data_IF_699215294008
#
_entry.id   IF_699215294008
#
_cell.length_a   1.000
_cell.length_b   1.000
_cell.length_c   1.000
_cell.angle_alpha   90.00
_cell.angle_beta   90.00
_cell.angle_gamma   90.00
#
_symmetry.space_group_name_H-M   'P 1'
#
loop_
_entity.id
_entity.type
_entity.pdbx_description
1 polymer ?
#
# COMPACT_ATOMS: atom_id res chain seq x y z
N UNK A 1 -2.55 -49.89 6.73
CA UNK A 1 -3.59 -49.07 5.74
C UNK A 1 -3.73 -48.20 6.27
N UNK A 2 -3.72 -47.21 7.35
CA UNK A 2 -4.76 -46.04 7.86
C UNK A 2 -3.61 -45.20 7.38
N UNK A 3 -2.58 -44.54 7.55
CA UNK A 3 -1.45 -43.76 7.06
C UNK A 3 -1.58 -43.85 5.51
N UNK A 4 -1.37 -44.73 4.66
CA UNK A 4 -1.65 -44.56 2.97
C UNK A 4 -3.18 -43.73 3.15
N UNK A 5 -3.86 -43.93 3.73
CA UNK A 5 -5.61 -43.17 3.45
C UNK A 5 -5.84 -41.90 4.13
N UNK A 6 -4.59 -41.64 5.02
CA UNK A 6 -5.11 -39.99 5.77
C UNK A 6 -3.74 -39.58 4.77
N UNK A 7 -2.86 -39.88 3.93
CA UNK A 7 -1.74 -39.22 3.48
C UNK A 7 -2.84 -38.83 2.02
N UNK A 8 -3.15 -38.96 1.10
CA UNK A 8 -3.83 -39.14 0.09
C UNK A 8 -5.22 -37.72 0.62
N UNK A 9 -5.31 -37.98 1.01
CA UNK A 9 -6.50 -36.68 1.73
C UNK A 9 -6.59 -35.35 2.22
N UNK A 10 -5.13 -35.86 2.91
CA UNK A 10 -3.93 -34.57 3.21
C UNK A 10 -3.65 -34.06 1.76
N UNK A 11 -3.20 -34.64 1.12
CA UNK A 11 -2.61 -34.45 -0.40
C UNK A 11 -3.58 -33.00 -1.12
N UNK A 12 -4.60 -33.76 -1.66
CA UNK A 12 -5.91 -33.21 -2.23
C UNK A 12 -6.35 -31.83 -1.39
N UNK A 13 -6.08 -31.54 -0.02
CA UNK A 13 -6.75 -31.15 0.56
C UNK A 13 -5.28 -29.68 0.61
N UNK A 14 -4.29 -29.96 0.77
CA UNK A 14 -3.18 -28.77 0.04
C UNK A 14 -3.18 -28.54 -0.99
N UNK A 15 -3.47 -29.48 -1.92
CA UNK A 15 -3.51 -29.05 -3.24
C UNK A 15 -4.44 -28.32 -3.37
N UNK A 16 -5.61 -28.23 -2.80
CA UNK A 16 -6.78 -26.93 -3.09
C UNK A 16 -6.30 -25.79 -2.42
N UNK A 17 -5.96 -25.87 -1.10
CA UNK A 17 -5.48 -24.61 -0.59
C UNK A 17 -4.02 -24.03 -0.84
N UNK A 18 -3.41 -24.81 -1.63
CA UNK A 18 -2.50 -23.70 -2.84
C UNK A 18 -3.47 -23.71 -3.64
N UNK A 19 -3.86 -23.93 -4.92
CA UNK A 19 -4.89 -22.85 -5.73
C UNK A 19 -6.02 -22.13 -5.29
N UNK A 20 -6.18 -21.99 -4.01
CA UNK A 20 -6.94 -20.89 -3.29
C UNK A 20 -6.20 -20.00 -2.97
N UNK A 21 -4.52 -20.21 -2.58
CA UNK A 21 -3.67 -19.32 -2.19
C UNK A 21 -3.09 -18.61 -3.27
N UNK A 22 -2.84 -19.38 -4.40
CA UNK A 22 -2.11 -18.97 -5.75
C UNK A 22 -2.91 -18.02 -6.34
N UNK A 23 -4.85 -18.33 -6.51
CA UNK A 23 -5.50 -17.70 -6.85
C UNK A 23 -5.97 -15.88 -6.56
N UNK A 24 -5.70 -16.52 -5.11
CA UNK A 24 -5.71 -15.37 -3.98
C UNK A 24 -4.20 -14.22 -4.13
N UNK A 25 -2.98 -14.55 -4.31
CA UNK A 25 -2.12 -14.09 -4.42
C UNK A 25 -2.08 -13.26 -6.14
N UNK A 26 -2.93 -14.06 -7.10
CA UNK A 26 -2.96 -13.45 -8.23
C UNK A 26 -3.74 -12.60 -8.34
N UNK A 27 -5.05 -11.97 -7.59
CA UNK A 27 -6.17 -11.45 -7.36
C UNK A 27 -5.58 -9.92 -6.64
N UNK A 28 -4.68 -10.45 -5.98
CA UNK A 28 -3.68 -9.47 -5.11
C UNK A 28 -3.04 -8.44 -6.12
N UNK A 29 -2.08 -9.44 -6.76
CA UNK A 29 -1.16 -9.13 -7.79
C UNK A 29 -1.83 -7.83 -8.46
N UNK A 30 -2.80 -8.70 -9.49
CA UNK A 30 -3.14 -7.88 -10.53
C UNK A 30 -3.95 -6.32 -9.66
N UNK A 31 -4.87 -6.59 -8.78
CA UNK A 31 -5.21 -5.56 -8.07
C UNK A 31 -3.89 -3.95 -7.61
N UNK A 32 -2.86 -4.83 -7.74
CA UNK A 32 -1.76 -4.09 -7.04
C UNK A 32 -1.08 -3.43 -8.00
N UNK A 33 -0.67 -4.08 -9.23
CA UNK A 33 -0.15 -3.26 -10.89
C UNK A 33 -0.71 -2.14 -11.57
N UNK A 34 -2.13 -2.10 -10.98
CA UNK A 34 -3.14 -1.23 -11.55
C UNK A 34 -2.11 0.14 -11.32
N UNK A 35 -1.55 1.14 -12.03
CA UNK A 35 -1.23 2.37 -12.16
C UNK A 35 -1.86 3.42 -11.83
N UNK A 36 -3.33 3.48 -12.23
CA UNK A 36 -4.05 4.51 -11.66
C UNK A 36 -4.60 4.18 -10.72
N UNK A 37 -4.34 3.09 -9.82
CA UNK A 37 -4.93 2.72 -8.99
C UNK A 37 -4.33 3.25 -7.91
N UNK A 38 -2.84 3.38 -7.96
CA UNK A 38 -1.73 3.85 -7.34
C UNK A 38 -1.74 5.49 -7.35
N UNK A 39 -2.14 6.15 -8.32
CA UNK A 39 -2.42 7.54 -8.18
C UNK A 39 -3.29 8.17 -7.47
N UNK A 40 -4.23 7.32 -7.52
CA UNK A 40 -5.84 7.51 -7.19
C UNK A 40 -5.56 7.23 -5.69
N UNK A 41 -4.68 6.77 -5.43
CA UNK A 41 -4.94 6.07 -3.76
C UNK A 41 -3.79 6.85 -3.00
N UNK A 42 -2.96 7.27 -3.90
CA UNK A 42 -1.45 8.77 -3.07
C UNK A 42 -2.57 9.93 -3.16
N UNK A 43 -3.33 10.32 -4.04
CA UNK A 43 -4.21 11.29 -3.89
C UNK A 43 -5.14 11.24 -2.96
N UNK A 44 -5.79 9.79 -2.75
CA UNK A 44 -6.86 9.84 -1.70
C UNK A 44 -5.93 10.16 -0.16
N UNK A 45 -5.07 9.49 0.35
CA UNK A 45 -4.54 9.75 1.12
C UNK A 45 -3.78 11.27 1.43
N UNK A 46 -3.33 11.49 0.48
CA UNK A 46 -2.83 13.26 0.92
C UNK A 46 -4.48 14.01 0.87
N UNK A 47 -5.32 13.61 0.17
CA UNK A 47 -6.53 14.65 0.94
C UNK A 47 -7.08 14.07 2.41
N UNK A 48 -7.21 12.55 2.40
CA UNK A 48 -7.29 12.29 4.17
C UNK A 48 -6.43 12.76 4.82
N UNK A 49 -5.13 12.89 4.67
CA UNK A 49 -4.49 13.88 5.70
C UNK A 49 -4.20 15.36 5.81
N UNK A 50 -5.21 15.90 5.38
CA UNK A 50 -5.72 17.13 5.07
C UNK A 50 -4.23 18.12 4.77
N UNK A 51 -3.75 17.73 3.44
CA UNK A 51 -2.55 18.49 2.94
C UNK A 51 -3.38 19.21 1.93
N UNK A 52 -3.96 20.16 1.60
CA UNK A 52 -4.33 21.15 0.53
C UNK A 52 -2.94 21.40 -0.32
N UNK A 53 -2.90 20.40 -1.40
CA UNK A 53 -2.02 20.62 -2.39
C UNK A 53 -2.40 20.54 -3.77
N UNK A 54 -1.56 21.58 -4.17
CA UNK A 54 -1.52 21.76 -5.84
C UNK A 54 -1.56 20.50 -6.84
N UNK A 55 -1.72 20.30 -7.86
CA UNK A 55 -1.64 19.11 -8.71
C UNK A 55 -0.08 19.10 -9.38
N UNK A 56 0.21 20.38 -9.32
CA UNK A 56 1.67 20.59 -9.71
C UNK A 56 2.71 19.76 -8.46
N UNK A 57 2.12 20.41 -7.27
CA UNK A 57 3.29 19.56 -6.26
C UNK A 57 3.03 18.26 -5.76
N UNK A 58 1.73 17.69 -6.16
CA UNK A 58 1.47 16.07 -6.17
C UNK A 58 1.90 15.58 -6.79
N UNK A 59 2.29 16.00 -8.30
CA UNK A 59 2.84 15.06 -9.33
C UNK A 59 4.78 14.98 -9.24
N UNK A 60 5.06 16.63 -8.82
CA UNK A 60 6.50 16.28 -8.25
C UNK A 60 6.64 15.62 -7.20
N UNK A 61 5.99 15.49 -5.91
CA UNK A 61 5.83 14.51 -4.82
C UNK A 61 6.05 13.03 -5.35
N UNK A 62 5.16 12.96 -6.44
CA UNK A 62 5.07 11.46 -6.95
C UNK A 62 5.94 10.75 -7.71
N UNK A 63 6.89 12.17 -9.03
CA UNK A 63 7.88 11.56 -9.35
C UNK A 63 9.25 12.23 -8.89
N UNK A 64 9.43 12.73 -7.84
CA UNK A 64 10.81 13.03 -7.41
C UNK A 64 10.80 12.56 -5.68
N UNK A 65 10.09 11.32 -5.12
CA UNK A 65 10.13 11.04 -3.62
C UNK A 65 9.23 10.03 -3.53
N UNK A 66 8.26 9.64 -3.96
CA UNK A 66 7.40 8.65 -4.03
C UNK A 66 7.84 7.58 -4.79
N UNK A 67 7.96 7.75 -5.90
CA UNK A 67 8.21 6.84 -7.06
C UNK A 67 6.75 5.47 -7.15
N UNK A 68 7.39 4.94 -7.97
CA UNK A 68 6.14 3.50 -8.23
C UNK A 68 6.37 2.69 -7.04
N UNK A 69 7.73 2.15 -6.42
CA UNK A 69 7.85 1.85 -5.42
C UNK A 69 8.00 2.31 -3.64
N UNK A 70 7.97 3.61 -4.11
CA UNK A 70 7.41 3.88 -2.57
C UNK A 70 5.51 4.09 -2.40
N UNK A 71 4.67 4.44 -3.35
CA UNK A 71 3.37 3.87 -3.66
C UNK A 71 3.03 2.26 -2.87
N UNK A 72 4.12 1.59 -3.87
CA UNK A 72 3.83 0.26 -3.03
C UNK A 72 4.19 0.02 -1.53
N UNK A 73 5.00 0.75 -0.58
CA UNK A 73 5.41 0.95 0.25
C UNK A 73 4.09 1.37 1.31
N UNK A 74 3.50 2.41 0.78
CA UNK A 74 2.40 3.40 0.96
C UNK A 74 0.92 2.37 1.71
N UNK A 75 1.14 1.70 0.08
CA UNK A 75 -0.14 0.76 -0.01
C UNK A 75 -0.16 -0.51 0.29
N UNK A 76 0.97 -1.67 1.26
CA UNK A 76 1.16 -2.62 2.29
C UNK A 76 1.27 -2.27 3.09
N UNK A 77 1.06 -1.02 3.89
CA UNK A 77 1.14 -0.25 4.76
C UNK A 77 -0.12 -0.06 5.34
N UNK A 78 -0.71 0.85 4.77
CA UNK A 78 -2.62 0.86 4.30
C UNK A 78 -3.11 -0.89 4.77
N UNK A 79 -2.73 -1.68 3.49
CA UNK A 79 -3.47 -2.92 4.00
C UNK A 79 -3.26 -3.72 5.51
N UNK A 80 -2.00 -3.45 5.81
CA UNK A 80 -1.69 -4.42 7.10
C UNK A 80 -1.44 -3.40 8.22
N UNK A 81 -1.75 -2.32 8.10
CA UNK A 81 -1.10 -1.04 9.24
C UNK A 81 -2.80 -0.61 9.08
N UNK A 82 -3.01 -0.27 8.49
CA UNK A 82 -4.56 0.47 8.14
C UNK A 82 -4.12 1.70 7.40
N UNK A 83 -5.62 2.56 7.75
CA UNK A 83 -5.57 3.78 6.27
C UNK A 83 -4.90 4.68 7.11
N UNK A 84 -4.89 5.41 8.90
CA UNK A 84 -4.38 6.18 9.47
C UNK A 84 -3.14 6.23 9.43
N UNK A 85 -2.25 5.16 9.96
CA UNK A 85 -0.72 4.89 9.66
C UNK A 85 -0.34 5.22 8.29
N UNK A 86 -0.62 4.68 6.79
CA UNK A 86 -0.37 5.10 6.16
C UNK A 86 -0.51 6.69 5.58
N UNK A 87 -1.36 7.59 6.38
CA UNK A 87 -1.64 8.83 5.90
C UNK A 87 -1.02 9.35 6.92
N UNK A 88 -0.35 9.12 8.37
CA UNK A 88 0.88 9.39 9.36
C UNK A 88 2.08 9.47 7.95
N UNK A 89 2.34 8.56 7.76
CA UNK A 89 3.62 8.69 6.73
C UNK A 89 3.84 9.21 5.37
N UNK A 90 2.69 9.13 5.03
CA UNK A 90 2.67 10.23 4.02
C UNK A 90 2.86 11.58 3.93
N UNK A 91 2.06 12.19 5.11
CA UNK A 91 2.33 13.54 5.88
C UNK A 91 3.44 13.35 6.18
N UNK A 92 4.23 12.81 6.81
CA UNK A 92 6.02 12.68 7.64
C UNK A 92 6.61 12.88 6.15
N UNK A 93 6.57 12.48 4.95
CA UNK A 93 7.66 12.28 4.03
C UNK A 93 6.97 13.64 2.79
N UNK A 94 5.73 14.33 2.87
CA UNK A 94 5.74 15.48 2.29
C UNK A 94 6.25 16.42 3.60
N UNK A 95 5.87 15.71 4.57
CA UNK A 95 6.52 17.81 5.28
C UNK A 95 8.27 17.15 5.57
N UNK A 96 8.86 16.59 4.99
CA UNK A 96 10.22 16.20 4.76
C UNK A 96 10.72 16.63 3.36
N UNK A 97 10.04 16.60 2.35
CA UNK A 97 10.39 17.14 1.29
C UNK A 97 9.96 18.56 1.03
N UNK A 98 8.74 19.09 1.84
CA UNK A 98 8.49 20.19 1.77
C UNK A 98 8.05 20.93 3.29
N UNK A 99 9.63 21.11 3.91
CA UNK A 99 9.92 21.57 5.30
C UNK A 99 8.96 22.88 5.38
N UNK A 100 7.71 23.35 6.37
CA UNK A 100 6.77 23.65 6.52
C UNK A 100 7.93 24.96 7.22
N UNK A 101 8.54 25.69 6.96
CA UNK A 101 9.45 26.73 7.71
C UNK A 101 8.10 27.66 8.21
N UNK A 102 8.18 27.51 9.19
CA UNK A 102 8.39 28.21 10.14
C UNK A 102 6.56 27.98 10.98
N UNK A 103 6.40 27.04 11.60
CA UNK A 103 5.63 26.59 12.64
C UNK A 103 5.79 25.84 14.04
N UNK A 104 7.55 26.31 14.56
CA UNK A 104 7.93 25.79 15.53
C UNK A 104 8.85 27.09 16.06
N UNK A 105 8.30 28.59 16.11
CA UNK A 105 8.79 29.32 17.19
C UNK A 105 7.33 29.85 17.83
N UNK A 106 7.43 30.00 18.61
CA UNK A 106 5.67 30.55 19.66
C UNK A 106 4.11 29.49 19.46
N UNK A 107 5.16 28.75 20.57
CA UNK A 107 4.44 28.53 21.65
C UNK A 107 5.24 27.50 22.52
#
# INVERSE_FOLDING_TARGET
MFNEKIFIFMWFWYAMLLVCTVVNLFAWIRQRYSKDARRTFLHNVLTDSGLDTTEAEREEFYNDVVKDDGVLVLLLLDANGGRLQSGELAHQLWTSKFPQTGKRFLE
#
